data_IF_313488497143
#
_entry.id   IF_313488497143
#
_cell.length_a   1.000
_cell.length_b   1.000
_cell.length_c   1.000
_cell.angle_alpha   90.00
_cell.angle_beta   90.00
_cell.angle_gamma   90.00
#
_symmetry.space_group_name_H-M   'P 1'
#
loop_
_entity.id
_entity.type
_entity.pdbx_description
1 polymer ?
#
# COMPACT_ATOMS: atom_id res chain seq x y z
N UNK A 1 3.81 0.32 10.65
CA UNK A 1 2.73 1.48 10.07
C UNK A 1 1.44 0.72 9.92
N UNK A 2 0.27 1.29 10.67
CA UNK A 2 -1.14 0.38 10.57
C UNK A 2 -1.83 1.07 9.13
N UNK A 3 -2.64 0.24 8.40
CA UNK A 3 -3.55 1.09 7.87
C UNK A 3 -4.44 -0.05 7.61
N UNK A 4 -5.79 0.93 7.39
CA UNK A 4 -7.11 -0.16 7.47
C UNK A 4 -7.93 0.62 5.82
N UNK A 5 -8.47 -0.65 5.27
CA UNK A 5 -8.56 -0.33 3.99
C UNK A 5 -10.04 -0.71 3.96
N UNK A 6 -10.83 0.21 3.13
CA UNK A 6 -12.41 -1.14 3.01
C UNK A 6 -12.47 -1.08 2.07
N UNK A 7 -12.38 -2.52 1.80
CA UNK A 7 -12.74 -3.38 0.57
C UNK A 7 -14.04 -3.73 0.11
N UNK A 8 -15.16 -3.22 0.93
CA UNK A 8 -16.43 -3.67 0.34
C UNK A 8 -16.57 -5.60 0.44
N UNK A 9 -17.02 -5.49 -1.08
CA UNK A 9 -16.94 -7.26 -1.55
C UNK A 9 -15.48 -8.12 -1.58
N UNK A 10 -14.72 -6.84 -2.15
CA UNK A 10 -13.84 -7.70 -2.29
C UNK A 10 -12.83 -8.74 -1.57
N UNK A 11 -11.96 -9.90 -2.43
CA UNK A 11 -10.97 -10.70 -1.17
C UNK A 11 -10.04 -9.89 -0.56
N UNK A 12 -9.51 -10.00 0.01
CA UNK A 12 -8.22 -9.49 0.50
C UNK A 12 -6.67 -9.85 -0.52
N UNK A 13 -6.84 -10.63 -1.19
CA UNK A 13 -5.90 -11.28 -1.93
C UNK A 13 -6.18 -10.66 -3.84
N UNK A 14 -7.12 -9.90 -3.88
CA UNK A 14 -7.63 -9.19 -5.21
C UNK A 14 -6.10 -7.75 -5.05
N UNK A 15 -5.75 -7.62 -3.65
CA UNK A 15 -5.37 -6.29 -3.78
C UNK A 15 -3.95 -6.66 -2.98
N UNK A 16 -3.21 -5.53 -3.70
CA UNK A 16 -1.67 -5.59 -2.66
C UNK A 16 -1.79 -3.84 -2.03
N UNK A 17 -1.67 -3.81 -0.56
CA UNK A 17 -1.56 -2.75 -0.35
C UNK A 17 -0.31 -2.33 -0.09
N UNK A 18 0.50 -1.04 -0.02
CA UNK A 18 1.39 -0.86 -0.45
C UNK A 18 2.48 -0.03 0.23
N UNK A 19 3.49 0.34 1.40
CA UNK A 19 4.11 1.49 1.57
C UNK A 19 4.98 1.74 0.29
N UNK A 20 5.15 3.07 -0.39
CA UNK A 20 5.52 3.96 -1.12
C UNK A 20 6.26 4.48 -0.11
N UNK A 21 7.72 4.69 -0.14
CA UNK A 21 8.80 5.49 1.00
C UNK A 21 9.67 6.03 -0.12
N UNK A 22 10.21 7.22 0.02
CA UNK A 22 11.54 7.94 -0.68
C UNK A 22 12.09 8.46 0.38
N UNK A 23 13.27 8.21 1.04
CA UNK A 23 13.89 8.82 1.53
C UNK A 23 15.06 10.06 1.33
N UNK A 24 14.54 10.20 -0.71
CA UNK A 24 15.19 11.36 -0.93
C UNK A 24 14.86 11.26 -2.56
N UNK A 25 15.35 11.95 -3.69
CA UNK A 25 14.42 12.34 -4.64
C UNK A 25 14.17 11.32 -5.48
N UNK A 26 15.81 10.45 -5.07
CA UNK A 26 16.38 9.38 -6.83
C UNK A 26 16.27 8.04 -5.80
N UNK A 27 15.90 7.58 -4.82
CA UNK A 27 15.92 6.35 -3.78
C UNK A 27 14.67 6.76 -3.40
N UNK A 28 13.63 5.26 -3.91
CA UNK A 28 12.38 5.27 -3.90
C UNK A 28 12.66 3.72 -3.56
N UNK A 29 11.56 3.49 -2.39
CA UNK A 29 11.12 1.78 -2.74
C UNK A 29 9.52 1.64 -1.84
N UNK A 30 9.21 0.39 -2.83
CA UNK A 30 7.62 -0.09 -2.13
C UNK A 30 8.21 -1.06 -1.30
N UNK A 31 7.41 -1.38 -0.12
CA UNK A 31 7.06 -2.68 0.43
C UNK A 31 6.03 -2.48 0.77
N UNK A 32 5.45 -4.14 0.78
CA UNK A 32 4.35 -4.72 0.48
C UNK A 32 3.70 -5.00 2.16
N UNK A 33 2.38 -4.44 2.29
CA UNK A 33 2.20 -4.47 3.79
C UNK A 33 1.48 -5.87 3.77
N UNK A 34 1.46 -6.88 5.31
CA UNK A 34 0.65 -8.23 5.34
C UNK A 34 -0.45 -7.59 5.62
N UNK A 35 -1.29 -8.35 5.12
CA UNK A 35 -2.69 -8.81 5.98
C UNK A 35 -2.86 -9.36 7.52
N UNK A 36 -3.67 -8.81 8.13
CA UNK A 36 -4.42 -9.04 9.55
C UNK A 36 -5.40 -9.76 9.40
N UNK A 37 -6.16 -9.09 9.44
CA UNK A 37 -7.85 -9.21 9.69
C UNK A 37 -8.71 -8.22 8.60
N UNK A 38 -9.91 -8.96 8.36
CA UNK A 38 -11.45 -8.31 7.81
C UNK A 38 -12.14 -7.78 8.83
N UNK A 39 -12.33 -7.07 9.16
CA UNK A 39 -13.73 -6.23 10.13
C UNK A 39 -14.89 -7.01 9.43
N UNK A 40 -16.23 -7.13 10.24
CA UNK A 40 -17.57 -7.22 9.97
C UNK A 40 -17.99 -6.09 9.32
N UNK A 41 -17.37 -4.79 8.99
CA UNK A 41 -18.16 -3.78 8.29
C UNK A 41 -16.95 -3.36 7.09
N UNK A 42 -16.32 -4.83 6.96
CA UNK A 42 -15.83 -4.78 5.45
C UNK A 42 -14.46 -4.12 5.34
N UNK A 43 -13.78 -3.10 6.46
CA UNK A 43 -12.48 -2.76 6.44
C UNK A 43 -11.31 -4.45 7.03
N UNK A 44 -10.44 -4.10 5.94
CA UNK A 44 -9.27 -4.68 6.35
C UNK A 44 -7.91 -3.99 6.77
N UNK A 45 -7.56 -4.80 8.24
CA UNK A 45 -5.99 -4.28 8.44
C UNK A 45 -5.00 -5.10 7.81
N UNK A 46 -3.78 -4.26 7.18
CA UNK A 46 -2.91 -4.47 7.26
C UNK A 46 -1.60 -3.70 7.99
N UNK A 47 -0.27 -4.36 7.94
CA UNK A 47 0.60 -3.90 8.87
C UNK A 47 2.13 -4.26 8.07
N UNK A 48 2.93 -2.88 8.07
CA UNK A 48 4.35 -3.31 8.06
C UNK A 48 5.42 -2.91 9.16
N UNK A 49 6.26 -3.01 8.81
CA UNK A 49 7.56 -2.42 9.20
C UNK A 49 8.76 -1.85 8.30
N UNK A 50 9.25 -0.81 8.30
CA UNK A 50 9.70 -0.43 7.25
C UNK A 50 11.35 0.56 8.28
N UNK A 51 12.41 0.71 7.78
CA UNK A 51 13.52 1.67 8.10
C UNK A 51 13.17 3.00 7.71
N UNK A 52 13.52 4.08 8.66
CA UNK A 52 13.74 5.53 7.89
C UNK A 52 15.12 5.41 7.62
N UNK A 53 15.65 5.94 6.90
CA UNK A 53 17.14 6.30 6.27
C UNK A 53 17.35 7.59 6.00
N UNK A 54 18.41 8.15 6.10
CA UNK A 54 19.02 9.48 6.55
C UNK A 54 18.17 10.43 7.04
N UNK A 55 18.72 11.67 6.84
CA UNK A 55 17.58 12.91 7.56
C UNK A 55 17.68 14.06 6.42
N UNK A 56 16.06 15.12 6.70
CA UNK A 56 15.71 16.09 5.68
C UNK A 56 14.45 15.43 5.44
N UNK A 57 13.84 16.16 4.19
CA UNK A 57 12.79 15.77 3.34
C UNK A 57 12.19 14.87 3.22
N UNK A 58 11.34 13.61 3.67
CA UNK A 58 11.43 12.47 3.31
C UNK A 58 9.65 12.01 3.01
N UNK A 59 9.60 11.24 1.96
CA UNK A 59 8.79 10.83 1.29
C UNK A 59 7.75 9.88 1.66
N UNK A 60 6.69 9.93 2.00
CA UNK A 60 5.80 8.58 2.11
C UNK A 60 4.44 8.49 1.78
N UNK A 61 3.74 7.52 1.09
CA UNK A 61 2.25 7.30 0.87
C UNK A 61 2.06 6.10 0.91
N UNK A 62 0.59 5.34 0.79
CA UNK A 62 0.25 4.42 1.23
C UNK A 62 -0.17 4.30 -0.26
N UNK A 63 -0.41 2.83 -1.18
CA UNK A 63 -1.24 3.10 -2.28
C UNK A 63 -1.72 1.53 -2.06
N UNK A 64 -3.09 1.49 -3.04
CA UNK A 64 -3.69 0.36 -3.25
C UNK A 64 -3.84 -0.33 -4.67
N UNK A 65 -3.10 -1.64 -4.78
CA UNK A 65 -3.38 -1.81 -6.48
C UNK A 65 -3.43 -3.37 -6.41
N UNK A 66 -4.09 -3.40 -7.78
CA UNK A 66 -4.55 -5.38 -8.09
C UNK A 66 -2.86 -6.11 -7.61
N UNK A 67 -3.16 -6.90 -6.90
CA UNK A 67 -2.56 -8.19 -6.35
C UNK A 67 -1.97 -8.77 -7.95
N UNK A 68 -2.32 -9.32 -8.92
CA UNK A 68 -2.31 -9.52 -10.03
C UNK A 68 -0.67 -8.75 -11.13
N UNK A 69 0.08 -8.70 -10.53
CA UNK A 69 1.43 -8.21 -11.32
C UNK A 69 1.10 -7.98 -12.77
N UNK A 70 0.60 -8.68 -13.84
CA UNK A 70 0.50 -8.45 -14.82
C UNK A 70 -0.71 -7.32 -15.45
N UNK A 71 -1.76 -7.24 -14.77
CA UNK A 71 -3.00 -6.43 -14.48
C UNK A 71 -2.83 -5.42 -14.30
N UNK A 72 -1.91 -5.39 -13.21
CA UNK A 72 -1.15 -4.16 -12.79
C UNK A 72 -0.72 -3.39 -13.89
N UNK A 73 0.13 -4.42 -14.23
CA UNK A 73 1.43 -3.09 -15.66
C UNK A 73 0.48 -3.01 -16.46
N UNK A 74 -0.52 -3.74 -17.09
CA UNK A 74 -2.09 -3.34 -18.51
C UNK A 74 -2.59 -1.85 -17.65
N UNK A 75 -3.23 -2.39 -16.42
CA UNK A 75 -4.34 -1.42 -15.77
C UNK A 75 -3.72 -0.13 -15.13
N UNK A 76 -2.64 0.44 -15.01
CA UNK A 76 -1.73 1.27 -13.77
C UNK A 76 -3.18 2.20 -12.98
N UNK A 77 -3.97 2.74 -13.48
CA UNK A 77 -4.93 3.90 -13.37
C UNK A 77 -5.66 3.19 -12.42
N UNK A 78 -5.81 1.65 -12.17
CA UNK A 78 -6.64 1.28 -11.17
C UNK A 78 -5.93 0.92 -9.74
N UNK A 79 -4.56 2.05 -9.62
CA UNK A 79 -3.95 2.32 -8.11
C UNK A 79 -4.97 3.68 -7.91
N UNK A 80 -4.64 3.17 -6.65
CA UNK A 80 -5.67 4.30 -5.67
C UNK A 80 -4.27 4.62 -4.81
N UNK A 81 -4.20 5.74 -4.92
CA UNK A 81 -3.19 6.19 -3.47
C UNK A 81 -3.82 7.31 -2.78
N UNK A 82 -3.51 6.95 -0.91
CA UNK A 82 -4.15 7.98 0.06
C UNK A 82 -3.64 9.05 -0.81
N UNK A 83 -4.95 9.83 -0.49
CA UNK A 83 -5.40 11.26 -0.72
C UNK A 83 -5.50 11.81 0.71
N UNK A 84 -3.96 12.84 0.87
CA UNK A 84 -4.14 13.42 2.50
C UNK A 84 -4.53 14.92 2.09
#
# INVERSE_FOLDING_TARGET
>A
VEVYVYLDSMAHEDVTIELFYCPDRENCRIEPLKYIEKYSDNVAKYTGTFDLSGSGEQGYNIRIRPSDDFFFELYPEYVKWLVK
#
